data_IF_877790559056
#
_entry.id   IF_877790559056
#
_cell.length_a   1.000
_cell.length_b   1.000
_cell.length_c   1.000
_cell.angle_alpha   90.00
_cell.angle_beta   90.00
_cell.angle_gamma   90.00
#
_symmetry.space_group_name_H-M   'P 1'
#
loop_
_entity.id
_entity.type
_entity.pdbx_description
1 polymer ?
#
# COMPACT_ATOMS: atom_id res chain seq x y z
N UNK A 1 2.98 5.55 17.42
CA UNK A 1 3.17 6.04 16.30
C UNK A 1 4.49 5.37 15.51
N UNK A 2 4.99 4.29 15.01
CA UNK A 2 6.52 4.36 14.50
C UNK A 2 6.18 3.57 13.55
N UNK A 3 5.44 4.33 12.58
CA UNK A 3 5.05 3.81 10.67
C UNK A 3 6.33 3.64 10.12
N UNK A 4 7.29 4.28 10.42
CA UNK A 4 9.03 3.56 9.78
C UNK A 4 9.27 1.88 10.14
N UNK A 5 9.03 1.55 11.07
CA UNK A 5 9.62 0.19 11.63
C UNK A 5 8.77 -0.09 10.66
N UNK A 6 6.97 -0.37 11.00
CA UNK A 6 6.22 -1.35 10.12
C UNK A 6 6.66 -1.03 8.44
N UNK A 7 6.76 -0.04 8.03
CA UNK A 7 7.41 -0.23 6.32
C UNK A 7 9.11 -0.65 6.08
N UNK A 8 9.81 -0.76 7.12
CA UNK A 8 11.05 -1.16 7.35
C UNK A 8 10.32 -3.20 7.52
N UNK A 9 9.65 -3.80 7.94
CA UNK A 9 9.58 -4.66 8.37
C UNK A 9 8.92 -5.39 7.26
N UNK A 10 8.04 -4.60 6.07
CA UNK A 10 7.55 -4.89 4.91
C UNK A 10 8.78 -4.65 3.89
N UNK A 11 9.27 -4.13 3.73
CA UNK A 11 10.46 -3.97 3.39
C UNK A 11 11.59 -5.17 2.99
N UNK A 12 11.82 -5.49 4.39
CA UNK A 12 12.19 -6.60 4.44
C UNK A 12 11.68 -8.23 4.23
N UNK A 13 10.52 -8.04 4.58
CA UNK A 13 9.78 -9.52 4.06
C UNK A 13 10.01 -9.32 2.28
N UNK A 14 9.67 -7.97 1.80
CA UNK A 14 9.51 -8.71 0.33
C UNK A 14 10.60 -9.01 -0.33
N UNK A 15 12.32 -8.36 0.54
CA UNK A 15 13.24 -9.18 0.34
C UNK A 15 13.75 -10.11 0.00
N UNK A 16 13.01 -11.09 1.30
CA UNK A 16 13.47 -11.88 1.57
C UNK A 16 13.05 -13.80 1.14
N UNK A 17 11.70 -13.40 0.04
CA UNK A 17 11.17 -14.83 -0.55
C UNK A 17 11.53 -14.01 -1.94
N UNK A 18 12.59 -15.04 -2.24
CA UNK A 18 13.32 -15.28 -3.30
C UNK A 18 12.34 -16.42 -3.51
N UNK A 19 11.41 -16.36 -4.45
CA UNK A 19 10.40 -17.45 -4.64
C UNK A 19 10.12 -18.42 -5.95
N UNK A 20 11.51 -19.41 -4.89
CA UNK A 20 11.25 -20.43 -5.86
C UNK A 20 10.27 -21.57 -5.42
N UNK A 21 8.97 -21.93 -6.61
CA UNK A 21 7.73 -21.98 -6.33
C UNK A 21 7.93 -23.91 -6.73
N UNK A 22 8.38 -24.31 -5.88
CA UNK A 22 8.00 -26.08 -6.02
C UNK A 22 6.62 -26.04 -4.90
N UNK A 23 5.63 -26.58 -5.29
CA UNK A 23 4.50 -26.99 -4.98
C UNK A 23 3.31 -27.42 -5.79
N UNK A 24 2.95 -28.95 -6.16
CA UNK A 24 2.61 -29.41 -6.52
C UNK A 24 0.90 -29.25 -6.97
N UNK A 25 0.41 -28.61 -8.07
CA UNK A 25 -1.04 -28.77 -8.82
C UNK A 25 -0.97 -29.05 -9.91
N UNK A 26 -2.24 -30.08 -10.30
CA UNK A 26 -2.10 -30.89 -11.37
C UNK A 26 -2.08 -30.40 -12.90
N UNK A 27 -2.05 -30.68 -13.81
CA UNK A 27 -1.56 -30.09 -15.10
C UNK A 27 -2.78 -29.28 -15.88
N UNK A 28 -3.03 -27.69 -15.81
CA UNK A 28 -3.59 -27.45 -17.24
C UNK A 28 -2.27 -27.28 -18.26
N UNK A 29 -2.95 -27.33 -19.49
CA UNK A 29 -1.46 -28.05 -20.37
C UNK A 29 -0.86 -26.04 -20.32
N UNK A 30 -0.20 -25.74 -19.70
CA UNK A 30 0.94 -24.55 -19.30
C UNK A 30 2.04 -24.80 -19.74
N UNK A 31 2.30 -26.08 -19.27
CA UNK A 31 3.90 -26.17 -19.37
C UNK A 31 4.45 -26.03 -20.43
N UNK A 32 4.10 -25.72 -21.35
CA UNK A 32 4.50 -25.31 -22.85
C UNK A 32 4.77 -23.64 -23.15
N UNK A 33 4.18 -23.07 -22.17
CA UNK A 33 4.15 -21.43 -21.57
C UNK A 33 5.52 -21.32 -21.00
N UNK A 34 5.31 -22.11 -19.71
CA UNK A 34 7.04 -21.73 -19.10
C UNK A 34 8.14 -21.64 -19.45
N UNK A 35 8.74 -22.80 -20.63
CA UNK A 35 9.33 -22.84 -21.04
C UNK A 35 9.20 -22.06 -22.30
N UNK A 36 8.61 -21.96 -23.03
CA UNK A 36 8.56 -20.91 -24.14
C UNK A 36 8.78 -19.41 -23.52
N UNK A 37 7.83 -18.87 -22.29
CA UNK A 37 8.44 -17.53 -21.83
C UNK A 37 9.79 -17.72 -21.19
N UNK A 38 10.72 -18.45 -20.57
CA UNK A 38 12.10 -18.59 -20.22
C UNK A 38 13.07 -18.60 -21.40
N UNK A 39 12.71 -18.99 -23.02
CA UNK A 39 13.64 -18.61 -23.60
C UNK A 39 13.26 -17.59 -24.61
N UNK A 40 12.15 -17.25 -24.19
CA UNK A 40 11.98 -14.94 -24.81
C UNK A 40 12.97 -14.87 -23.51
N UNK A 41 12.36 -14.72 -22.72
CA UNK A 41 13.29 -14.19 -21.88
C UNK A 41 15.28 -14.03 -21.77
N UNK A 42 15.11 -15.50 -21.94
CA UNK A 42 16.62 -15.20 -22.40
C UNK A 42 17.11 -14.56 -23.97
N UNK A 43 16.06 -14.87 -24.64
CA UNK A 43 16.59 -14.20 -25.80
C UNK A 43 16.38 -12.42 -25.96
N UNK A 44 15.98 -12.10 -24.82
CA UNK A 44 15.44 -10.74 -24.36
C UNK A 44 16.80 -9.63 -23.53
N UNK A 45 17.18 -10.80 -22.62
CA UNK A 45 18.70 -10.69 -21.93
C UNK A 45 20.22 -10.79 -23.07
N UNK A 46 20.08 -11.85 -23.75
CA UNK A 46 20.94 -12.01 -24.80
C UNK A 46 20.72 -10.71 -25.43
N UNK A 47 19.88 -9.87 -25.96
CA UNK A 47 19.48 -8.81 -26.65
C UNK A 47 19.87 -7.44 -26.07
N UNK A 48 19.84 -7.86 -24.77
CA UNK A 48 20.27 -6.29 -23.72
C UNK A 48 21.57 -6.59 -23.65
N UNK A 49 22.25 -7.65 -23.38
CA UNK A 49 23.91 -7.75 -23.64
C UNK A 49 24.46 -7.41 -24.90
N UNK A 50 23.90 -7.59 -26.37
CA UNK A 50 24.55 -7.30 -27.85
C UNK A 50 24.20 -5.92 -27.49
N UNK A 51 23.28 -4.95 -26.95
CA UNK A 51 23.06 -3.79 -26.85
C UNK A 51 24.83 -2.98 -25.92
N UNK A 52 24.52 -3.52 -25.02
CA UNK A 52 25.31 -3.23 -23.97
C UNK A 52 27.11 -3.30 -24.25
N UNK A 53 26.82 -4.25 -25.37
CA UNK A 53 28.76 -4.94 -25.75
C UNK A 53 28.84 -3.82 -27.00
N UNK A 54 27.32 -3.25 -27.67
CA UNK A 54 27.46 -2.82 -28.79
C UNK A 54 28.08 -0.89 -28.11
N UNK A 55 27.37 -0.96 -27.31
CA UNK A 55 27.92 0.58 -26.28
C UNK A 55 29.09 0.51 -25.79
N UNK A 56 29.88 -0.37 -25.56
CA UNK A 56 31.22 -0.60 -25.17
C UNK A 56 32.34 -0.50 -26.31
N UNK A 57 31.85 -1.43 -27.29
CA UNK A 57 32.45 -1.42 -28.41
C UNK A 57 32.82 0.15 -29.22
N UNK A 58 31.20 0.62 -29.82
CA UNK A 58 31.07 2.04 -29.99
C UNK A 58 30.26 2.94 -29.29
N UNK A 59 31.57 3.42 -28.11
CA UNK A 59 30.84 4.61 -27.31
C UNK A 59 30.31 5.38 -27.67
N UNK A 60 28.94 6.42 -27.25
CA UNK A 60 28.76 7.60 -27.59
C UNK A 60 29.25 8.44 -27.00
N UNK A 61 30.29 8.99 -28.24
CA UNK A 61 31.06 10.60 -27.70
C UNK A 61 29.75 11.34 -27.75
N UNK A 62 29.96 12.33 -26.84
CA UNK A 62 28.94 13.35 -26.49
C UNK A 62 29.03 14.19 -28.07
N UNK A 63 27.86 14.60 -28.23
CA UNK A 63 28.27 16.23 -29.01
C UNK A 63 28.96 17.44 -28.76
N UNK A 64 30.28 17.58 -28.73
CA UNK A 64 30.77 18.63 -28.40
C UNK A 64 30.37 19.82 -28.51
N UNK A 65 30.54 19.08 -29.88
CA UNK A 65 30.49 20.73 -30.92
C UNK A 65 29.18 21.59 -30.88
N UNK A 66 28.56 22.55 -29.92
CA UNK A 66 27.44 22.90 -30.23
C UNK A 66 28.02 24.25 -31.39
N UNK A 67 27.62 24.14 -32.45
CA UNK A 67 27.82 25.25 -33.64
C UNK A 67 27.73 26.57 -32.62
N UNK A 68 28.48 27.67 -32.63
CA UNK A 68 28.22 29.20 -32.05
C UNK A 68 27.40 29.28 -32.82
N UNK A 69 25.93 29.58 -32.04
CA UNK A 69 24.71 29.91 -32.29
C UNK A 69 24.77 31.32 -33.37
N UNK A 70 25.84 31.67 -34.62
CA UNK A 70 25.99 32.85 -35.14
C UNK A 70 24.88 33.13 -36.10
N UNK A 71 23.43 32.30 -36.50
CA UNK A 71 22.45 32.13 -36.90
C UNK A 71 21.45 32.94 -36.39
N UNK A 72 21.08 33.89 -37.00
CA UNK A 72 20.03 35.49 -36.10
C UNK A 72 18.52 34.57 -36.58
N UNK A 73 18.19 33.62 -37.20
CA UNK A 73 17.32 32.52 -37.72
C UNK A 73 16.40 32.03 -36.63
N UNK A 74 15.86 31.57 -35.12
CA UNK A 74 15.72 30.47 -34.47
C UNK A 74 14.31 30.12 -34.62
N UNK A 75 14.34 30.07 -36.82
CA UNK A 75 13.47 28.99 -37.01
C UNK A 75 13.91 27.30 -37.83
N UNK A 76 15.24 27.02 -37.65
CA UNK A 76 15.42 25.93 -38.44
C UNK A 76 15.75 24.86 -37.64
N UNK A 77 15.49 23.61 -37.73
CA UNK A 77 16.14 22.52 -37.02
C UNK A 77 17.67 22.10 -36.70
N UNK A 78 18.23 22.39 -35.51
CA UNK A 78 19.34 21.52 -34.86
C UNK A 78 19.86 21.14 -36.16
N UNK A 79 19.63 19.99 -36.72
CA UNK A 79 20.02 18.95 -38.15
C UNK A 79 20.15 19.57 -38.94
N UNK A 80 19.35 20.87 -39.72
CA UNK A 80 19.04 21.79 -41.25
C UNK A 80 20.47 22.61 -40.64
N UNK A 81 20.44 23.39 -39.49
CA UNK A 81 21.68 24.06 -38.58
C UNK A 81 23.47 23.56 -38.95
N UNK A 82 23.60 22.01 -38.28
CA UNK A 82 24.34 21.01 -38.98
C UNK A 82 24.86 21.25 -40.12
N UNK A 83 23.89 20.33 -40.80
CA UNK A 83 23.86 20.50 -41.94
C UNK A 83 24.55 21.93 -42.97
N UNK A 84 23.95 23.13 -43.08
CA UNK A 84 24.45 23.95 -43.29
C UNK A 84 25.98 24.37 -42.45
N UNK A 85 26.67 24.40 -41.49
CA UNK A 85 27.92 24.20 -40.91
C UNK A 85 29.11 23.27 -41.83
N UNK A 86 28.52 22.04 -41.45
CA UNK A 86 29.27 21.40 -42.82
C UNK A 86 29.28 21.95 -43.75
N UNK A 87 28.40 22.18 -44.66
CA UNK A 87 28.45 22.86 -45.91
C UNK A 87 29.22 24.18 -46.12
N UNK A 88 29.41 24.59 -44.97
CA UNK A 88 30.21 26.42 -44.90
C UNK A 88 31.86 25.54 -44.82
N UNK A 89 32.37 24.50 -43.97
CA UNK A 89 33.31 24.21 -43.94
C UNK A 89 34.24 23.47 -45.11
N UNK A 90 33.08 22.66 -45.93
CA UNK A 90 33.30 22.13 -47.52
C UNK A 90 33.81 23.66 -48.21
N UNK A 91 32.90 24.57 -48.00
CA UNK A 91 32.86 25.80 -48.97
C UNK A 91 34.38 26.70 -48.76
N UNK A 92 34.69 26.59 -47.05
CA UNK A 92 35.89 27.49 -46.94
C UNK A 92 36.66 26.68 -47.07
N UNK A 93 36.99 25.40 -47.15
CA UNK A 93 38.00 24.55 -46.99
C UNK A 93 39.40 24.81 -48.48
N UNK A 94 40.36 25.21 -48.28
CA UNK A 94 41.51 25.68 -49.01
C UNK A 94 42.59 25.55 -48.85
N UNK A 95 43.36 24.65 -47.58
CA UNK A 95 44.55 24.20 -47.26
C UNK A 95 44.10 22.53 -46.94
N UNK A 96 45.44 21.75 -46.94
CA UNK A 96 45.40 20.32 -46.64
C UNK A 96 44.84 20.09 -45.06
N UNK A 97 44.98 20.96 -44.32
CA UNK A 97 44.67 20.94 -43.26
C UNK A 97 42.80 21.30 -42.85
N UNK A 98 42.26 21.99 -43.47
CA UNK A 98 41.00 22.62 -43.50
C UNK A 98 40.04 21.27 -44.26
N UNK A 99 41.23 20.13 -45.03
CA UNK A 99 40.07 19.00 -46.15
C UNK A 99 40.39 17.97 -45.13
N UNK A 100 41.50 18.01 -43.65
CA UNK A 100 41.59 17.15 -43.07
C UNK A 100 40.21 17.26 -42.02
N UNK A 101 39.87 18.42 -41.26
CA UNK A 101 38.91 18.44 -40.61
C UNK A 101 37.51 18.44 -40.94
N UNK A 102 37.29 18.58 -42.53
CA UNK A 102 36.08 17.46 -43.18
C UNK A 102 36.15 16.60 -43.27
N UNK A 103 37.09 16.22 -43.79
CA UNK A 103 37.50 14.71 -43.71
C UNK A 103 36.36 14.05 -42.41
N UNK A 104 36.73 14.37 -41.08
CA UNK A 104 37.00 13.90 -40.06
C UNK A 104 35.24 13.90 -39.19
N UNK A 105 34.54 15.40 -39.75
CA UNK A 105 33.47 15.29 -39.61
C UNK A 105 32.41 14.50 -40.37
N UNK A 106 32.89 14.13 -41.59
CA UNK A 106 32.50 12.82 -42.44
C UNK A 106 32.67 12.18 -42.03
N UNK A 107 33.48 11.27 -41.44
CA UNK A 107 33.31 10.07 -41.06
C UNK A 107 32.84 9.32 -39.61
N UNK A 108 32.93 11.12 -39.05
CA UNK A 108 32.10 10.85 -37.46
C UNK A 108 30.29 10.69 -38.06
N UNK A 109 30.31 11.66 -38.78
CA UNK A 109 28.66 11.28 -39.13
C UNK A 109 28.14 9.83 -39.70
N UNK A 110 29.27 9.77 -40.89
CA UNK A 110 29.34 7.60 -41.07
C UNK A 110 29.22 6.72 -40.00
N UNK A 111 30.38 7.00 -38.89
CA UNK A 111 30.11 6.16 -37.88
C UNK A 111 28.89 6.49 -37.02
N UNK A 112 27.98 7.17 -37.16
CA UNK A 112 27.32 8.11 -36.24
C UNK A 112 25.31 7.22 -37.13
N UNK A 113 25.80 7.15 -38.36
CA UNK A 113 25.25 6.19 -39.29
C UNK A 113 25.07 5.10 -39.52
N UNK A 114 26.30 4.27 -39.35
CA UNK A 114 26.68 2.75 -39.42
C UNK A 114 25.98 2.42 -37.85
N UNK A 115 26.43 3.61 -36.76
CA UNK A 115 25.67 3.23 -35.36
C UNK A 115 24.36 2.92 -35.38
N UNK A 116 23.77 3.90 -36.18
CA UNK A 116 21.81 4.12 -36.05
C UNK A 116 21.76 2.72 -36.64
N UNK A 117 21.89 2.72 -38.21
CA UNK A 117 21.96 0.94 -38.52
C UNK A 117 22.26 0.08 -37.91
N UNK A 118 22.97 -0.29 -37.53
CA UNK A 118 23.20 -1.22 -35.89
C UNK A 118 22.60 -1.60 -35.14
N UNK A 119 21.91 -0.44 -33.87
CA UNK A 119 21.26 -0.13 -33.36
C UNK A 119 19.67 -0.61 -33.81
N UNK A 120 19.55 -0.69 -35.46
CA UNK A 120 18.21 -0.86 -35.71
C UNK A 120 17.58 -2.07 -36.29
N UNK A 121 19.09 -2.49 -36.36
CA UNK A 121 19.11 -4.25 -37.12
C UNK A 121 19.03 -5.37 -35.46
N UNK A 122 20.00 -4.62 -35.02
CA UNK A 122 19.57 -5.39 -33.24
C UNK A 122 18.22 -5.33 -33.02
N UNK A 123 17.43 -6.03 -32.96
CA UNK A 123 15.86 -6.95 -33.00
C UNK A 123 15.21 -6.84 -33.48
N UNK A 124 15.72 -6.92 -35.10
CA UNK A 124 14.45 -7.28 -36.61
C UNK A 124 15.12 -8.82 -36.79
N UNK A 125 16.13 -9.40 -36.60
CA UNK A 125 15.99 -10.93 -37.17
C UNK A 125 14.85 -11.98 -36.30
N UNK A 126 14.38 -10.95 -34.96
CA UNK A 126 13.37 -11.96 -34.45
C UNK A 126 11.52 -11.63 -35.02
N UNK A 127 11.35 -11.09 -35.94
CA UNK A 127 10.24 -10.43 -35.86
C UNK A 127 9.96 -11.12 -37.30
N UNK A 128 10.08 -11.94 -38.25
CA UNK A 128 9.62 -12.83 -39.20
C UNK A 128 9.24 -14.22 -38.25
N UNK A 129 9.89 -14.84 -37.05
CA UNK A 129 9.32 -15.86 -36.70
C UNK A 129 8.00 -16.30 -35.50
N UNK A 130 7.48 -14.68 -35.69
CA UNK A 130 6.19 -14.64 -35.01
C UNK A 130 5.05 -14.28 -35.70
N UNK A 131 4.58 -14.32 -36.56
CA UNK A 131 3.34 -14.58 -37.32
C UNK A 131 2.18 -15.08 -36.91
N UNK A 132 2.20 -16.39 -35.93
CA UNK A 132 1.23 -17.06 -35.29
C UNK A 132 1.14 -17.09 -33.81
N UNK A 133 2.01 -15.90 -33.31
CA UNK A 133 1.87 -16.29 -31.78
C UNK A 133 0.83 -15.38 -31.20
N UNK A 134 -0.03 -15.19 -30.72
CA UNK A 134 -1.53 -14.98 -29.96
C UNK A 134 -0.59 -13.51 -29.60
N UNK A 135 -2.05 -12.53 -30.01
CA UNK A 135 -1.97 -11.24 -29.51
C UNK A 135 -1.70 -11.09 -28.25
N UNK A 136 0.03 -10.10 -27.53
CA UNK A 136 0.34 -10.21 -26.65
C UNK A 136 -0.94 -10.64 -25.43
N UNK A 137 -0.57 -11.82 -24.78
CA UNK A 137 -0.82 -11.99 -23.23
C UNK A 137 0.16 -10.37 -22.56
N UNK A 138 -1.27 -9.56 -22.26
CA UNK A 138 -0.16 -8.64 -21.81
C UNK A 138 0.92 -8.49 -21.16
N UNK A 139 1.93 -8.77 -21.05
CA UNK A 139 3.01 -8.44 -20.50
C UNK A 139 2.97 -7.16 -19.84
N UNK A 140 2.15 -7.70 -18.56
CA UNK A 140 2.62 -6.62 -17.55
C UNK A 140 3.75 -6.84 -17.12
N UNK A 141 4.63 -5.63 -16.42
CA UNK A 141 5.70 -5.51 -15.78
C UNK A 141 6.17 -6.26 -14.84
N UNK A 142 7.28 -6.27 -13.79
CA UNK A 142 7.22 -7.31 -12.90
C UNK A 142 6.61 -6.57 -11.69
N UNK A 143 6.56 -5.36 -11.97
CA UNK A 143 6.08 -4.58 -10.31
C UNK A 143 4.60 -4.39 -10.52
N UNK A 144 4.06 -4.35 -11.75
CA UNK A 144 2.35 -4.33 -12.27
C UNK A 144 1.97 -5.84 -12.23
N UNK A 145 2.65 -6.90 -12.23
CA UNK A 145 2.26 -7.91 -12.24
C UNK A 145 1.39 -8.78 -10.55
N UNK A 146 2.65 -8.00 -9.57
CA UNK A 146 1.89 -8.61 -8.15
C UNK A 146 0.54 -8.35 -7.98
N UNK A 147 -0.12 -9.57 -7.87
CA UNK A 147 -1.00 -9.51 -6.88
C UNK A 147 -1.88 -8.29 -6.24
N UNK A 148 -0.93 -7.90 -5.22
CA UNK A 148 -1.48 -6.39 -4.86
C UNK A 148 -1.65 -5.15 -5.71
N UNK A 149 -1.25 -5.03 -6.87
CA UNK A 149 -1.40 -4.38 -8.13
C UNK A 149 -2.24 -4.50 -8.88
N UNK A 150 -2.42 -5.88 -9.41
CA UNK A 150 -4.08 -6.52 -9.53
C UNK A 150 -5.12 -6.42 -8.95
N UNK A 151 -5.20 -6.15 -7.90
CA UNK A 151 -5.80 -6.11 -6.83
C UNK A 151 -6.58 -4.30 -6.66
N UNK A 152 -5.04 -3.50 -6.62
CA UNK A 152 -5.67 -2.00 -6.77
C UNK A 152 -6.22 -1.92 -8.30
N UNK A 153 -5.85 -2.54 -9.02
CA UNK A 153 -6.23 -2.17 -10.49
C UNK A 153 -8.12 -2.59 -10.86
N UNK A 154 -7.96 -3.60 -9.85
CA UNK A 154 -9.63 -3.91 -10.30
C UNK A 154 -10.41 -3.21 -9.15
N UNK A 155 -10.05 -2.62 -8.26
CA UNK A 155 -10.82 -1.73 -7.69
C UNK A 155 -11.44 -2.54 -6.44
N UNK A 156 -10.64 -3.60 -5.63
CA UNK A 156 -10.50 -4.11 -4.81
C UNK A 156 -9.24 -3.87 -3.92
N UNK A 157 -9.26 -2.73 -3.46
CA UNK A 157 -8.61 -1.98 -2.63
C UNK A 157 -8.69 -1.92 -0.86
N UNK A 158 -9.52 -2.28 -0.40
CA UNK A 158 -9.81 -2.52 0.74
C UNK A 158 -8.84 -2.99 1.79
N UNK A 159 -8.53 -4.17 1.24
CA UNK A 159 -7.27 -5.02 1.87
C UNK A 159 -6.04 -4.36 2.01
N UNK A 160 -5.66 -3.73 0.59
CA UNK A 160 -4.62 -2.88 0.32
C UNK A 160 -4.41 -1.55 1.32
N UNK A 161 -5.38 -1.03 1.13
CA UNK A 161 -5.85 0.38 2.37
C UNK A 161 -5.81 -0.11 3.82
N UNK A 162 -6.04 -0.93 4.09
CA UNK A 162 -6.80 -1.23 5.79
C UNK A 162 -5.46 -2.17 5.79
N UNK A 163 -4.14 -2.58 5.01
CA UNK A 163 -2.70 -3.46 5.44
C UNK A 163 -2.20 -3.19 6.76
N UNK A 164 -2.50 -2.37 7.72
CA UNK A 164 -2.09 -1.87 8.84
C UNK A 164 -2.68 -2.54 10.27
N UNK A 165 -1.54 -3.26 11.15
CA UNK A 165 -1.94 -3.75 12.23
C UNK A 165 -2.56 -3.21 12.93
N UNK A 166 -2.94 -1.50 13.65
CA UNK A 166 -3.43 -0.80 14.06
C UNK A 166 -4.48 -0.51 13.23
N UNK A 167 -5.05 -0.45 12.52
CA UNK A 167 -6.30 0.00 11.55
C UNK A 167 -7.17 -1.32 11.41
N UNK A 168 -6.98 -2.59 11.61
CA UNK A 168 -7.70 -4.18 11.63
C UNK A 168 -9.16 -4.04 12.15
N UNK A 169 -9.08 -3.26 13.18
CA UNK A 169 -10.61 -3.02 13.66
C UNK A 169 -11.50 -2.68 12.77
N UNK A 170 -10.86 -1.52 11.27
CA UNK A 170 -11.98 -1.00 10.17
C UNK A 170 -12.53 -2.36 9.78
N UNK A 171 -11.66 -3.59 9.12
CA UNK A 171 -12.27 -4.55 8.68
C UNK A 171 -13.10 -5.47 8.99
N UNK A 172 -13.56 -5.42 10.22
CA UNK A 172 -14.81 -6.29 10.86
C UNK A 172 -15.72 -5.25 10.89
N UNK A 173 -16.87 -6.16 10.68
CA UNK A 173 -18.61 -6.17 10.27
C UNK A 173 -19.31 -5.53 11.53
N UNK A 174 -18.72 -6.38 12.54
CA UNK A 174 -19.47 -6.45 13.94
C UNK A 174 -19.19 -5.33 14.74
N UNK A 175 -19.74 -4.23 15.03
CA UNK A 175 -19.03 -2.85 16.33
C UNK A 175 -18.10 -3.72 17.61
N UNK A 176 -18.89 -4.79 18.28
CA UNK A 176 -18.24 -5.13 19.08
C UNK A 176 -17.25 -5.74 19.30
N UNK A 177 -17.10 -6.12 17.94
CA UNK A 177 -15.66 -7.16 18.02
C UNK A 177 -14.61 -6.28 17.27
N UNK A 178 -15.23 -5.20 16.23
CA UNK A 178 -14.59 -4.14 16.26
C UNK A 178 -13.42 -3.32 17.51
N UNK A 179 -14.35 -2.80 18.16
CA UNK A 179 -13.99 -2.73 19.66
C UNK A 179 -12.97 -3.32 20.56
N UNK A 180 -13.39 -4.70 20.61
CA UNK A 180 -12.40 -5.40 21.37
C UNK A 180 -11.39 -5.14 21.19
N UNK A 181 -10.95 -5.40 19.68
CA UNK A 181 -9.64 -5.21 18.62
C UNK A 181 -8.88 -3.89 19.00
N UNK A 182 -9.85 -2.51 18.75
CA UNK A 182 -9.73 -1.19 19.13
C UNK A 182 -8.85 -1.11 20.41
N UNK A 183 -9.44 -1.49 21.50
CA UNK A 183 -8.84 -1.19 22.71
C UNK A 183 -7.84 -2.27 23.14
N UNK A 184 -6.77 -2.83 22.28
CA UNK A 184 -6.01 -3.86 22.52
C UNK A 184 -4.65 -2.99 22.78
N UNK A 185 -3.53 -3.43 23.35
CA UNK A 185 -2.20 -2.04 22.84
C UNK A 185 -2.00 -2.30 21.61
N UNK A 186 -1.11 -1.18 21.04
CA UNK A 186 -0.57 -1.53 20.02
C UNK A 186 0.33 -2.63 19.50
N UNK A 187 1.22 -2.92 20.94
CA UNK A 187 1.76 -3.78 20.36
C UNK A 187 1.14 -5.42 20.64
N UNK A 188 0.20 -5.62 20.83
CA UNK A 188 -0.47 -6.95 20.77
C UNK A 188 -1.12 -6.91 19.84
N UNK A 189 -1.88 -5.78 19.03
CA UNK A 189 -2.53 -5.50 18.03
C UNK A 189 -1.73 -5.78 16.21
N UNK A 190 -0.13 -5.74 16.49
CA UNK A 190 0.96 -6.00 16.00
C UNK A 190 1.11 -7.33 16.00
N UNK A 191 0.60 -8.42 16.89
CA UNK A 191 1.24 -9.37 16.81
C UNK A 191 0.01 -10.71 16.52
N UNK A 192 -1.15 -10.24 16.74
CA UNK A 192 -2.61 -10.73 16.64
C UNK A 192 -2.34 -10.27 14.46
N UNK A 193 -1.88 -9.77 14.22
CA UNK A 193 -1.88 -9.23 12.86
C UNK A 193 -0.95 -10.03 11.92
N UNK A 194 0.08 -10.44 12.74
CA UNK A 194 1.47 -10.86 11.85
C UNK A 194 0.64 -12.59 11.74
N UNK A 195 0.31 -13.03 13.35
CA UNK A 195 0.22 -14.60 13.66
C UNK A 195 -1.14 -14.99 12.44
N UNK A 196 -2.00 -14.24 12.52
CA UNK A 196 -3.74 -14.39 12.21
C UNK A 196 -3.58 -13.97 11.20
N UNK A 197 -3.51 -12.92 10.70
CA UNK A 197 -3.71 -12.02 9.19
C UNK A 197 -2.98 -12.43 8.25
N UNK A 198 -1.76 -12.56 8.58
CA UNK A 198 -0.34 -12.18 7.80
C UNK A 198 0.12 -14.27 7.97
N UNK A 199 -0.03 -15.39 8.96
CA UNK A 199 0.32 -16.42 8.64
C UNK A 199 1.41 -16.82 9.14
N UNK A 200 2.17 -15.39 9.87
CA UNK A 200 3.32 -15.80 10.42
C UNK A 200 3.42 -16.89 11.84
N UNK A 201 4.83 -17.79 11.70
CA UNK A 201 5.20 -18.53 12.29
C UNK A 201 5.55 -18.24 13.76
N UNK A 202 5.35 -18.49 14.73
CA UNK A 202 5.77 -18.02 16.03
C UNK A 202 7.49 -17.46 15.98
N UNK A 203 8.45 -18.12 15.68
CA UNK A 203 9.45 -18.02 15.39
C UNK A 203 10.08 -16.98 14.46
N UNK A 204 9.33 -16.88 13.10
CA UNK A 204 9.30 -16.15 12.58
C UNK A 204 9.36 -14.34 12.90
N UNK A 205 8.04 -14.21 13.36
CA UNK A 205 7.95 -12.91 14.57
C UNK A 205 8.72 -12.93 15.69
N UNK A 206 8.93 -13.83 16.07
CA UNK A 206 10.28 -13.87 17.42
C UNK A 206 11.65 -13.32 16.77
N UNK A 207 12.17 -13.66 15.60
CA UNK A 207 13.19 -13.10 15.08
C UNK A 207 12.52 -11.77 14.57
N UNK A 208 11.58 -11.41 13.95
CA UNK A 208 11.40 -10.06 13.78
C UNK A 208 11.42 -8.95 15.06
N UNK A 209 11.18 -9.43 16.24
CA UNK A 209 10.82 -8.71 17.19
C UNK A 209 12.35 -8.56 18.16
N UNK A 210 13.12 -9.80 17.60
CA UNK A 210 14.48 -9.65 18.09
C UNK A 210 13.94 -10.33 19.73
N UNK A 211 12.78 -11.10 20.06
CA UNK A 211 12.60 -11.89 21.18
C UNK A 211 12.47 -13.58 20.80
N UNK A 212 12.25 -14.26 22.21
CA UNK A 212 12.28 -15.30 22.44
C UNK A 212 10.78 -15.60 21.56
N UNK A 213 10.91 -16.81 21.37
CA UNK A 213 9.98 -17.90 21.09
C UNK A 213 8.67 -17.87 21.87
N UNK A 214 9.13 -18.54 23.32
CA UNK A 214 8.36 -18.70 24.56
C UNK A 214 7.84 -17.33 24.62
N UNK A 215 8.29 -15.85 24.42
CA UNK A 215 7.75 -15.03 24.63
C UNK A 215 6.94 -14.40 24.13
N UNK A 216 7.14 -14.40 22.44
CA UNK A 216 5.58 -14.90 21.69
C UNK A 216 4.66 -15.14 21.96
N UNK A 217 5.07 -16.89 22.87
CA UNK A 217 3.90 -17.41 22.91
C UNK A 217 2.84 -16.87 23.93
N UNK A 218 3.91 -16.58 24.97
CA UNK A 218 3.38 -15.98 26.15
C UNK A 218 2.64 -15.00 26.34
N UNK A 219 2.85 -13.71 25.28
CA UNK A 219 2.43 -12.51 24.92
C UNK A 219 1.08 -13.25 24.53
N UNK A 220 0.72 -13.80 23.20
CA UNK A 220 -0.40 -14.35 22.57
C UNK A 220 -1.34 -14.93 23.35
N UNK A 221 -1.15 -15.85 24.53
CA UNK A 221 -1.98 -16.48 25.30
C UNK A 221 -2.67 -15.32 26.26
N UNK A 222 -1.74 -14.24 27.01
CA UNK A 222 -2.07 -12.96 27.33
C UNK A 222 -3.63 -12.32 26.56
N UNK A 223 -2.94 -12.36 25.63
CA UNK A 223 -4.15 -11.26 24.44
C UNK A 223 -5.04 -12.10 24.03
N UNK A 224 -5.22 -13.63 24.01
CA UNK A 224 -6.59 -14.54 23.84
C UNK A 224 -7.43 -14.55 24.85
N UNK A 225 -6.85 -14.70 26.19
CA UNK A 225 -7.38 -14.55 27.07
C UNK A 225 -8.38 -13.07 27.46
N UNK A 226 -7.61 -12.20 26.75
CA UNK A 226 -7.88 -10.89 27.26
C UNK A 226 -9.16 -10.65 26.76
N UNK A 227 -9.18 -11.42 25.29
CA UNK A 227 -10.46 -10.90 24.18
C UNK A 227 -11.36 -12.07 24.26
N UNK A 228 -11.10 -12.94 24.80
CA UNK A 228 -11.91 -13.93 25.57
C UNK A 228 -12.71 -13.55 26.31
N UNK A 229 -12.23 -12.95 27.81
CA UNK A 229 -12.68 -12.17 28.62
C UNK A 229 -13.90 -11.23 28.12
N UNK A 230 -13.53 -10.40 27.18
CA UNK A 230 -14.31 -9.37 26.91
C UNK A 230 -15.14 -9.75 25.57
N UNK A 231 -14.86 -10.73 24.92
CA UNK A 231 -15.84 -11.44 24.03
C UNK A 231 -17.30 -12.33 25.01
N UNK A 232 -17.02 -12.67 25.90
CA UNK A 232 -17.33 -13.53 27.05
C UNK A 232 -18.81 -12.35 27.76
N UNK A 233 -17.95 -11.13 28.36
CA UNK A 233 -18.67 -10.20 28.36
C UNK A 233 -20.03 -9.83 27.60
N UNK A 234 -19.74 -9.88 26.47
CA UNK A 234 -20.47 -9.17 24.98
C UNK A 234 -21.50 -9.96 24.89
N UNK A 235 -21.20 -11.55 24.83
CA UNK A 235 -22.24 -12.23 24.40
C UNK A 235 -23.36 -12.24 25.96
N UNK A 236 -22.39 -12.58 26.78
CA UNK A 236 -23.38 -12.55 28.21
C UNK A 236 -24.56 -11.19 28.03
N UNK A 237 -24.00 -10.06 27.77
CA UNK A 237 -25.19 -8.99 27.75
C UNK A 237 -25.74 -9.20 26.08
N UNK A 238 -25.57 -9.47 25.13
CA UNK A 238 -26.54 -10.08 23.90
C UNK A 238 -27.70 -10.87 24.42
N UNK A 239 -27.08 -11.98 25.33
CA UNK A 239 -28.00 -12.87 25.81
C UNK A 239 -29.10 -12.45 26.66
N UNK A 240 -28.77 -11.35 27.60
CA UNK A 240 -29.80 -11.09 28.69
C UNK A 240 -30.58 -9.41 28.01
N UNK A 241 -30.29 -9.02 26.87
CA UNK A 241 -31.18 -8.20 25.67
C UNK A 241 -32.03 -9.07 25.16
N UNK A 242 -32.17 -10.22 24.47
CA UNK A 242 -32.70 -11.02 23.96
C UNK A 242 -34.30 -11.73 24.38
N UNK A 243 -35.25 -10.90 24.17
CA UNK A 243 -36.68 -11.44 24.27
C UNK A 243 -37.11 -12.61 23.94
N UNK A 244 -38.10 -13.55 24.66
CA UNK A 244 -37.84 -14.83 24.84
C UNK A 244 -38.22 -15.45 23.19
N UNK A 245 -38.55 -14.68 22.28
CA UNK A 245 -38.91 -15.77 21.46
C UNK A 245 -37.92 -15.65 20.03
N UNK A 246 -36.62 -14.95 20.19
CA UNK A 246 -35.51 -15.40 19.19
C UNK A 246 -34.08 -15.76 19.67
N UNK A 247 -33.85 -16.73 19.71
CA UNK A 247 -32.76 -17.08 19.17
C UNK A 247 -31.81 -16.39 18.62
N UNK A 248 -31.96 -15.48 17.73
CA UNK A 248 -31.98 -14.19 16.78
C UNK A 248 -30.78 -14.10 16.55
N UNK A 249 -30.02 -13.47 17.33
CA UNK A 249 -28.87 -12.47 17.46
C UNK A 249 -27.45 -13.37 17.50
N UNK A 250 -27.47 -14.47 18.24
CA UNK A 250 -26.01 -15.16 18.19
C UNK A 250 -25.95 -16.41 17.41
N UNK A 251 -24.80 -16.31 16.52
CA UNK A 251 -24.08 -17.34 16.27
C UNK A 251 -24.27 -18.42 16.14
N UNK A 252 -24.15 -19.59 15.91
CA UNK A 252 -23.94 -20.93 16.20
C UNK A 252 -22.38 -20.92 17.06
N UNK A 253 -21.33 -20.58 16.12
CA UNK A 253 -20.08 -20.50 17.31
C UNK A 253 -19.74 -19.78 18.69
N UNK A 254 -20.36 -18.41 18.85
CA UNK A 254 -20.77 -17.52 19.69
C UNK A 254 -21.61 -18.57 20.42
N UNK A 255 -22.37 -19.71 20.45
CA UNK A 255 -23.47 -20.57 21.20
C UNK A 255 -22.38 -21.77 21.75
N UNK A 256 -21.66 -22.07 20.90
CA UNK A 256 -20.07 -23.26 21.40
C UNK A 256 -19.39 -22.51 22.50
N UNK A 257 -19.27 -21.28 22.34
CA UNK A 257 -18.31 -20.58 22.88
C UNK A 257 -18.74 -20.31 23.87
N UNK A 258 -19.76 -19.81 24.69
CA UNK A 258 -20.87 -19.96 25.81
C UNK A 258 -20.89 -20.67 26.51
N UNK A 259 -21.22 -22.48 25.61
CA UNK A 259 -21.35 -23.28 26.43
C UNK A 259 -19.83 -24.03 27.04
N UNK A 260 -18.76 -23.48 26.08
CA UNK A 260 -17.57 -23.98 26.87
C UNK A 260 -17.28 -22.91 28.02
N UNK A 261 -17.53 -22.09 28.25
CA UNK A 261 -17.01 -21.25 29.39
C UNK A 261 -18.34 -20.62 30.00
N UNK A 262 -19.41 -22.08 30.12
CA UNK A 262 -20.44 -21.92 31.32
C UNK A 262 -20.37 -21.61 32.87
N UNK A 263 -18.81 -22.16 33.27
CA UNK A 263 -18.81 -21.91 34.71
C UNK A 263 -18.02 -20.55 34.61
N UNK A 264 -17.96 -19.18 33.71
CA UNK A 264 -17.50 -18.25 34.10
C UNK A 264 -18.61 -17.17 33.81
N UNK A 265 -19.53 -17.59 33.03
CA UNK A 265 -20.89 -16.71 33.00
C UNK A 265 -21.27 -15.91 34.23
N UNK A 266 -21.57 -17.02 35.23
CA UNK A 266 -22.30 -16.27 36.65
C UNK A 266 -21.42 -14.98 37.18
N UNK A 267 -20.20 -15.17 37.03
CA UNK A 267 -18.95 -14.30 37.54
C UNK A 267 -18.94 -12.95 36.74
N UNK A 268 -18.92 -13.40 35.02
CA UNK A 268 -19.35 -12.21 34.27
C UNK A 268 -20.32 -11.20 34.10
N UNK A 269 -21.57 -11.87 34.55
CA UNK A 269 -22.94 -11.72 34.82
C UNK A 269 -23.07 -10.29 35.85
N UNK A 270 -21.96 -10.86 37.20
CA UNK A 270 -22.08 -10.09 38.29
C UNK A 270 -21.10 -8.43 37.96
N UNK A 271 -19.95 -9.01 37.58
CA UNK A 271 -19.30 -7.59 36.94
C UNK A 271 -20.01 -6.78 35.92
N UNK A 272 -20.84 -7.24 34.94
CA UNK A 272 -21.86 -6.74 33.95
C UNK A 272 -22.58 -5.85 35.11
N UNK A 273 -23.30 -6.31 35.96
CA UNK A 273 -24.28 -5.75 36.63
C UNK A 273 -23.31 -4.47 37.59
N UNK A 274 -22.36 -4.54 38.01
CA UNK A 274 -21.43 -3.97 38.85
C UNK A 274 -21.51 -2.47 37.98
N UNK A 275 -20.85 -2.74 36.30
CA UNK A 275 -20.83 -1.68 35.70
C UNK A 275 -22.04 -0.78 35.08
N UNK A 276 -22.82 -1.48 34.81
CA UNK A 276 -24.27 -1.19 34.59
C UNK A 276 -24.74 0.10 35.67
N UNK A 277 -24.57 -0.08 36.83
CA UNK A 277 -25.20 0.10 38.11
C UNK A 277 -23.94 1.54 38.56
N UNK A 278 -22.90 1.34 38.18
CA UNK A 278 -21.68 2.58 38.11
C UNK A 278 -21.86 3.52 36.82
N UNK A 279 -22.51 3.19 35.57
CA UNK A 279 -22.45 4.36 34.82
C UNK A 279 -24.27 4.87 34.96
N UNK A 280 -25.03 4.09 35.42
CA UNK A 280 -26.13 4.60 36.41
C UNK A 280 -26.25 5.86 36.98
N UNK A 281 -25.16 5.46 38.49
CA UNK A 281 -24.74 6.55 39.18
C UNK A 281 -24.13 7.77 38.48
N UNK A 282 -23.34 7.50 37.65
CA UNK A 282 -22.72 8.61 36.89
C UNK A 282 -23.63 9.21 35.85
N UNK A 283 -24.34 9.00 34.96
CA UNK A 283 -25.02 9.43 34.24
C UNK A 283 -26.11 10.23 35.32
N UNK A 284 -26.28 9.63 36.69
CA UNK A 284 -27.29 10.51 37.60
C UNK A 284 -27.06 11.28 37.80
N UNK A 285 -25.45 11.53 38.41
CA UNK A 285 -24.71 12.73 38.58
C UNK A 285 -24.59 13.45 37.35
N UNK A 286 -24.81 13.37 36.40
CA UNK A 286 -24.39 14.59 35.25
C UNK A 286 -26.01 14.74 34.91
N UNK A 287 -27.13 14.14 34.74
CA UNK A 287 -28.13 14.58 35.15
C UNK A 287 -28.29 15.38 36.00
N UNK A 288 -28.24 15.72 36.99
CA UNK A 288 -28.08 16.40 38.20
C UNK A 288 -27.65 17.98 37.93
N UNK A 289 -26.04 17.80 37.29
CA UNK A 289 -25.29 18.86 37.10
C UNK A 289 -26.13 19.79 35.74
N UNK A 290 -26.62 18.97 34.58
CA UNK A 290 -27.29 19.53 33.63
C UNK A 290 -28.93 20.23 34.30
N UNK A 291 -29.71 19.86 35.30
CA UNK A 291 -30.41 20.32 35.52
C UNK A 291 -30.67 21.22 36.11
N UNK A 292 -28.82 21.37 37.33
CA UNK A 292 -29.12 22.67 37.87
C UNK A 292 -28.13 24.02 37.09
N UNK A 293 -27.86 23.48 35.85
CA UNK A 293 -27.44 24.48 35.25
C UNK A 293 -28.81 25.39 34.13
N UNK A 294 -29.31 24.65 33.77
CA UNK A 294 -30.85 24.84 33.21
C UNK A 294 -31.31 25.68 34.24
N UNK A 295 -31.37 25.36 35.39
CA UNK A 295 -32.19 25.76 36.61
C UNK A 295 -31.68 27.16 36.47
N UNK A 296 -29.84 27.19 36.64
CA UNK A 296 -29.85 28.67 36.80
C UNK A 296 -29.92 29.74 35.30
N UNK A 297 -29.30 28.77 34.06
CA UNK A 297 -29.74 29.68 33.25
C UNK A 297 -31.26 30.31 32.97
N UNK A 298 -32.10 29.84 33.10
CA UNK A 298 -33.92 30.21 33.36
C UNK A 298 -33.97 31.35 34.55
N UNK A 299 -33.47 31.26 35.52
CA UNK A 299 -33.07 32.27 36.57
C UNK A 299 -32.48 33.38 36.18
N UNK A 300 -31.22 33.60 36.05
CA UNK A 300 -30.70 34.67 34.86
C UNK A 300 -31.56 35.34 33.48
N UNK A 301 -32.02 34.64 32.88
CA UNK A 301 -33.05 34.76 31.64
C UNK A 301 -33.99 35.42 32.65
N UNK A 302 -34.49 35.35 33.75
CA UNK A 302 -35.94 35.91 34.22
C UNK A 302 -35.29 37.25 34.74
N UNK A 303 -33.63 36.85 35.40
CA UNK A 303 -34.03 38.54 35.66
C UNK A 303 -33.40 39.42 34.67
N UNK A 304 -32.63 38.86 33.50
CA UNK A 304 -32.86 39.81 32.27
C UNK A 304 -34.01 40.58 31.79
N UNK A 305 -35.10 39.55 31.69
CA UNK A 305 -36.35 39.81 31.33
C UNK A 305 -37.35 41.02 32.27
N UNK A 306 -36.72 40.89 33.33
CA UNK A 306 -37.29 41.78 34.89
C UNK A 306 -36.13 43.35 34.51
N UNK A 307 -34.89 43.33 34.49
CA UNK A 307 -33.98 44.16 33.50
C UNK A 307 -34.77 45.10 32.66
N UNK A 308 -35.10 44.24 31.92
CA UNK A 308 -35.31 45.06 30.17
C UNK A 308 -36.48 45.72 30.48
N UNK A 309 -37.95 45.10 30.89
CA UNK A 309 -39.28 45.29 31.83
C UNK A 309 -39.04 46.53 32.40
N UNK A 310 -37.72 46.54 33.20
CA UNK A 310 -37.61 48.11 33.91
C UNK A 310 -37.41 49.59 33.26
N UNK A 311 -36.11 48.92 31.88
CA UNK A 311 -35.34 49.91 32.04
C UNK A 311 -36.57 50.27 30.07
N UNK A 312 -37.47 49.78 29.92
CA UNK A 312 -38.87 49.77 29.25
C UNK A 312 -39.35 50.92 29.29
N UNK A 313 -39.78 50.45 30.70
CA UNK A 313 -41.18 51.56 31.65
C UNK A 313 -40.44 53.09 31.98
N UNK A 314 -38.93 53.43 31.81
CA UNK A 314 -38.43 54.22 32.07
C UNK A 314 -37.79 55.14 30.60
N UNK A 315 -38.68 55.00 29.46
CA UNK A 315 -38.93 55.29 27.99
C UNK A 315 -39.68 55.87 28.21
N UNK A 316 -40.94 55.45 28.17
CA UNK A 316 -42.35 55.84 28.24
C UNK A 316 -42.96 56.95 29.02
N UNK A 317 -41.91 57.63 29.96
CA UNK A 317 -41.76 59.08 30.80
C UNK A 317 -41.63 60.04 30.04
#
# INVERSE_FOLDING_TARGET
MNIRKHQELLDFWEYSHGFDSEDGTVPIDEDVTFEATRQELQIELEHFDEMELELELHPIKDDDIQPEDEHPNKTMLKRELRAIALKRLEDGARTVSDFEEVIKEWDHLDSNRERKERYHEIGRENLDSKKDVAPLAIVIPAPINHAYWRQLMKGDFIDIISNCPYEMYNSLSDEDYSKIIYDLKDDHKELIYFLYLRDFTTNQLAALRNQSDRNIRGVRSTILGQIEKKVLMILVDRQEEDFPFTNGNLTMEELDFLTRHEEEIPATLEKLNKEKLALLKEIGVVVRRITREQEKRAKEEAKKCKKNNRANRKKEV
#
